data_IF_754187655029
#
_entry.id   IF_754187655029
#
_cell.length_a   1.000
_cell.length_b   1.000
_cell.length_c   1.000
_cell.angle_alpha   90.00
_cell.angle_beta   90.00
_cell.angle_gamma   90.00
#
_symmetry.space_group_name_H-M   'P 1'
#
loop_
_entity.id
_entity.type
_entity.pdbx_description
1 polymer ?
#
# COMPACT_ATOMS: atom_id res chain seq x y z
N UNK A 1 25.85 -27.67 10.41
CA UNK A 1 26.39 -26.09 10.25
C UNK A 1 25.31 -25.37 10.32
N UNK A 2 24.96 -24.31 11.35
CA UNK A 2 23.54 -24.04 11.42
C UNK A 2 24.18 -22.42 10.78
N UNK A 3 23.14 -22.13 9.90
CA UNK A 3 22.96 -20.98 9.04
C UNK A 3 22.56 -19.56 10.31
N UNK A 4 23.18 -18.76 10.01
CA UNK A 4 22.61 -17.62 10.96
C UNK A 4 21.15 -17.67 11.12
N UNK A 5 20.13 -17.80 11.64
CA UNK A 5 18.90 -16.98 11.76
C UNK A 5 18.88 -15.51 10.84
N UNK A 6 17.89 -15.29 10.08
CA UNK A 6 17.49 -14.27 9.32
C UNK A 6 17.80 -12.72 10.19
N UNK A 7 17.23 -13.37 11.26
CA UNK A 7 16.99 -12.09 12.26
C UNK A 7 18.57 -11.65 13.37
N UNK A 8 19.33 -12.85 13.25
CA UNK A 8 20.57 -12.13 13.71
C UNK A 8 21.17 -11.78 12.94
N UNK A 9 21.36 -11.82 11.56
CA UNK A 9 22.06 -11.74 10.53
C UNK A 9 21.87 -10.15 10.21
N UNK A 10 20.51 -9.65 10.29
CA UNK A 10 20.47 -8.32 10.29
C UNK A 10 20.54 -7.28 11.47
N UNK A 11 21.00 -7.99 12.57
CA UNK A 11 21.65 -7.32 13.65
C UNK A 11 22.80 -7.37 13.76
N UNK A 12 24.14 -8.17 13.51
CA UNK A 12 25.44 -7.98 12.76
C UNK A 12 25.60 -7.32 12.15
N UNK A 13 24.92 -7.31 10.83
CA UNK A 13 25.12 -6.57 9.73
C UNK A 13 25.16 -5.00 10.07
N UNK A 14 24.56 -4.51 11.07
CA UNK A 14 24.25 -2.72 12.10
C UNK A 14 25.54 -3.18 12.80
N UNK A 15 26.32 -4.04 13.56
CA UNK A 15 26.74 -4.03 14.24
C UNK A 15 28.58 -3.79 13.29
N UNK A 16 28.67 -4.69 12.47
CA UNK A 16 29.97 -4.78 11.58
C UNK A 16 29.82 -3.11 11.00
N UNK A 17 29.03 -2.83 10.36
CA UNK A 17 29.21 -1.20 10.05
C UNK A 17 29.70 -0.14 10.79
N UNK A 18 29.84 -0.68 11.95
CA UNK A 18 30.38 0.51 12.97
C UNK A 18 31.76 0.21 13.29
N UNK A 19 32.27 -1.44 12.92
CA UNK A 19 33.52 -0.85 12.96
C UNK A 19 34.47 -0.12 11.45
N UNK A 20 33.56 0.41 11.13
CA UNK A 20 34.32 1.40 9.90
C UNK A 20 34.37 2.87 10.71
N UNK A 21 34.56 2.72 11.66
CA UNK A 21 34.27 4.46 12.42
C UNK A 21 35.61 4.51 12.64
N UNK A 22 36.37 5.77 12.59
CA UNK A 22 37.40 6.28 12.93
C UNK A 22 37.75 6.24 14.43
N UNK A 23 36.73 6.08 15.40
CA UNK A 23 37.30 6.42 16.54
C UNK A 23 37.53 5.25 16.94
N UNK A 24 38.69 4.39 17.85
CA UNK A 24 38.85 3.17 18.16
C UNK A 24 38.17 2.78 19.35
N UNK A 25 37.68 3.53 20.33
CA UNK A 25 36.48 3.29 21.46
C UNK A 25 35.16 2.32 20.94
N UNK A 26 34.84 3.17 19.71
CA UNK A 26 33.33 2.64 18.81
C UNK A 26 33.69 1.55 18.70
N UNK A 27 34.79 0.97 17.65
CA UNK A 27 35.35 -0.16 17.09
C UNK A 27 35.26 -1.43 17.81
N UNK A 28 36.07 -0.79 19.49
CA UNK A 28 36.36 -2.30 20.22
C UNK A 28 34.75 -2.55 21.01
N UNK A 29 34.16 -1.37 21.23
CA UNK A 29 32.83 -1.76 21.87
C UNK A 29 31.94 -2.74 20.74
N UNK A 30 32.05 -2.38 19.08
CA UNK A 30 31.46 -2.69 18.70
C UNK A 30 31.62 -4.72 18.86
N UNK A 31 32.69 -4.91 18.32
CA UNK A 31 33.82 -5.88 18.30
C UNK A 31 33.07 -6.49 20.12
N UNK A 32 32.51 -5.98 20.88
CA UNK A 32 32.48 -6.68 21.99
C UNK A 32 30.97 -7.08 22.26
N UNK A 33 30.11 -6.14 21.40
CA UNK A 33 29.06 -6.20 21.26
C UNK A 33 28.60 -7.49 20.23
N UNK A 34 29.19 -7.47 19.47
CA UNK A 34 29.29 -8.56 18.01
C UNK A 34 29.39 -10.04 18.88
N UNK A 35 30.96 -10.40 19.30
CA UNK A 35 30.74 -11.43 20.15
C UNK A 35 30.15 -11.69 21.39
N UNK A 36 29.23 -10.95 22.25
CA UNK A 36 28.36 -10.81 23.05
C UNK A 36 27.17 -11.57 22.23
N UNK A 37 26.18 -10.89 20.86
CA UNK A 37 25.52 -10.84 20.32
C UNK A 37 25.02 -12.66 19.33
N UNK A 38 26.26 -12.75 18.85
CA UNK A 38 26.78 -14.53 18.42
C UNK A 38 26.70 -15.56 19.98
N UNK A 39 27.30 -15.14 21.15
CA UNK A 39 27.04 -15.71 22.09
C UNK A 39 25.94 -16.14 22.91
N UNK A 40 25.24 -15.43 22.46
CA UNK A 40 23.57 -15.20 23.04
C UNK A 40 23.19 -16.32 22.10
N UNK A 41 22.92 -16.80 20.62
CA UNK A 41 22.50 -17.55 19.97
C UNK A 41 23.57 -19.03 20.21
N UNK A 42 24.32 -19.25 20.73
CA UNK A 42 24.81 -20.04 20.79
C UNK A 42 26.08 -20.38 19.33
N UNK A 43 26.32 -19.07 18.42
CA UNK A 43 27.29 -19.01 17.18
C UNK A 43 28.57 -18.45 17.85
N UNK A 44 29.70 -18.25 17.26
CA UNK A 44 30.54 -17.72 17.20
C UNK A 44 31.32 -16.89 16.43
N UNK A 45 32.44 -16.68 16.08
CA UNK A 45 33.20 -15.78 14.85
C UNK A 45 33.52 -16.47 13.13
N UNK A 46 33.40 -18.00 13.85
CA UNK A 46 34.13 -19.12 12.78
C UNK A 46 32.47 -19.02 11.75
N UNK A 47 31.33 -19.12 12.54
CA UNK A 47 30.34 -19.76 11.91
C UNK A 47 30.00 -18.34 11.36
N UNK A 48 30.09 -17.02 11.93
CA UNK A 48 29.96 -15.96 10.94
C UNK A 48 30.58 -15.88 9.82
N UNK A 49 31.97 -16.19 10.05
CA UNK A 49 33.44 -16.47 8.60
C UNK A 49 32.64 -17.36 7.59
N UNK A 50 31.89 -18.80 8.05
CA UNK A 50 31.55 -19.47 7.15
C UNK A 50 30.40 -19.27 6.62
N UNK A 51 28.95 -18.80 7.27
CA UNK A 51 27.97 -17.66 6.60
C UNK A 51 28.24 -16.66 5.86
N UNK A 52 29.33 -16.10 5.55
CA UNK A 52 29.82 -15.07 5.10
C UNK A 52 30.09 -16.05 3.61
N UNK A 53 30.73 -16.48 3.52
CA UNK A 53 31.92 -17.58 2.87
C UNK A 53 30.57 -18.45 1.90
N UNK A 54 29.48 -19.16 3.00
CA UNK A 54 29.25 -20.06 2.00
C UNK A 54 27.85 -19.14 0.98
N UNK A 55 27.65 -19.51 -0.40
CA UNK A 55 26.76 -18.98 -0.85
C UNK A 55 25.24 -19.76 -0.80
N UNK A 56 24.83 -18.58 -0.60
CA UNK A 56 23.07 -18.74 -0.41
C UNK A 56 22.45 -19.72 -0.80
N UNK A 57 22.35 -21.13 0.12
CA UNK A 57 21.29 -21.79 -0.89
C UNK A 57 20.26 -21.22 -1.31
N UNK A 58 19.96 -21.72 -2.57
CA UNK A 58 18.39 -21.09 -3.46
C UNK A 58 17.43 -21.73 -2.96
N UNK A 59 16.86 -21.17 -1.83
CA UNK A 59 15.28 -21.76 -0.81
C UNK A 59 14.17 -21.70 -2.00
N UNK A 60 14.25 -22.63 -2.70
CA UNK A 60 12.85 -22.63 -3.56
C UNK A 60 12.11 -22.71 -2.82
N UNK A 61 10.99 -21.47 -2.16
CA UNK A 61 9.83 -21.73 -1.39
C UNK A 61 8.55 -22.06 -2.18
N UNK A 62 8.78 -23.16 -2.43
CA UNK A 62 7.32 -23.76 -3.02
C UNK A 62 5.62 -22.81 -2.68
N UNK A 63 5.82 -21.38 -2.77
CA UNK A 63 4.59 -21.27 -2.35
C UNK A 63 3.42 -22.02 -2.88
N UNK A 64 2.16 -22.38 -2.53
CA UNK A 64 0.89 -23.01 -3.41
C UNK A 64 0.21 -22.14 -4.41
N UNK A 65 0.44 -22.05 -5.63
CA UNK A 65 -0.61 -21.26 -6.22
C UNK A 65 -1.99 -21.17 -5.13
N UNK A 66 -2.92 -20.45 -4.46
CA UNK A 66 -4.27 -20.10 -4.27
C UNK A 66 -4.85 -20.58 -5.72
N UNK A 67 -5.73 -21.28 -5.27
CA UNK A 67 -6.17 -21.73 -6.44
C UNK A 67 -7.10 -20.56 -6.86
N UNK A 68 -7.09 -20.21 -8.50
CA UNK A 68 -8.28 -19.27 -9.07
C UNK A 68 -8.88 -19.51 -8.62
N UNK A 69 -10.17 -18.31 -7.92
CA UNK A 69 -11.46 -18.87 -7.31
C UNK A 69 -12.03 -19.13 -8.57
N UNK A 70 -12.78 -20.11 -8.48
CA UNK A 70 -13.88 -20.84 -9.76
C UNK A 70 -14.67 -19.52 -10.20
N UNK A 71 -14.95 -19.01 -11.62
CA UNK A 71 -15.69 -18.21 -11.66
C UNK A 71 -17.00 -18.48 -11.52
N UNK A 72 -17.55 -17.58 -10.09
CA UNK A 72 -18.83 -17.68 -9.83
C UNK A 72 -19.67 -17.21 -10.77
N UNK A 73 -20.95 -17.70 -11.21
CA UNK A 73 -21.89 -17.02 -11.70
C UNK A 73 -21.89 -15.49 -11.41
N UNK A 74 -21.81 -14.93 -12.76
CA UNK A 74 -21.69 -13.15 -12.59
C UNK A 74 -23.15 -12.97 -11.68
N UNK A 75 -23.38 -12.72 -10.45
CA UNK A 75 -24.75 -12.46 -9.64
C UNK A 75 -24.70 -10.73 -10.16
N UNK A 76 -25.01 -10.44 -11.47
CA UNK A 76 -25.64 -9.31 -11.99
C UNK A 76 -26.65 -8.92 -10.98
N UNK A 77 -26.81 -9.49 -9.65
CA UNK A 77 -28.34 -9.14 -8.80
C UNK A 77 -28.78 -7.90 -9.19
N UNK A 78 -30.41 -7.90 -9.69
CA UNK A 78 -30.98 -7.53 -10.41
C UNK A 78 -30.13 -5.99 -10.89
N UNK A 79 -30.22 -5.42 -12.48
CA UNK A 79 -29.68 -3.97 -12.57
C UNK A 79 -30.36 -3.12 -12.10
N UNK A 80 -31.41 -3.24 -11.15
CA UNK A 80 -32.28 -2.75 -10.37
C UNK A 80 -31.43 -2.52 -8.86
N UNK A 81 -30.10 -3.17 -8.44
CA UNK A 81 -30.11 -2.96 -7.09
C UNK A 81 -30.06 -1.70 -6.93
N UNK A 82 -30.58 -1.48 -5.34
CA UNK A 82 -30.80 0.01 -5.38
C UNK A 82 -29.44 0.41 -5.15
N UNK A 83 -29.61 1.69 -5.56
CA UNK A 83 -28.16 2.56 -5.58
C UNK A 83 -27.35 2.57 -4.26
N UNK A 84 -27.56 2.31 -3.55
CA UNK A 84 -27.86 2.35 -1.89
C UNK A 84 -26.59 1.24 -1.58
N UNK A 85 -26.27 0.01 -2.83
CA UNK A 85 -25.14 -1.10 -2.55
C UNK A 85 -24.46 -1.31 -3.07
N UNK A 86 -24.00 -0.08 -4.17
CA UNK A 86 -22.73 0.49 -4.94
C UNK A 86 -21.34 0.97 -4.47
N UNK A 87 -20.47 0.58 -4.78
CA UNK A 87 -19.15 0.99 -4.03
C UNK A 87 -19.09 2.73 -4.19
N UNK A 88 -18.92 3.50 -2.88
CA UNK A 88 -18.88 4.29 -3.14
C UNK A 88 -18.62 5.53 -4.12
N UNK A 89 -17.51 4.65 -4.24
CA UNK A 89 -16.54 5.12 -5.84
C UNK A 89 -17.20 5.27 -7.37
N UNK A 90 -18.44 4.57 -7.17
CA UNK A 90 -18.97 4.31 -8.53
C UNK A 90 -20.16 5.24 -8.18
N UNK A 91 -20.76 5.26 -7.06
CA UNK A 91 -21.65 6.13 -7.20
C UNK A 91 -20.99 7.78 -6.95
N UNK A 92 -20.55 8.48 -6.93
CA UNK A 92 -19.30 9.46 -6.91
C UNK A 92 -19.01 9.71 -8.12
N UNK A 93 -18.30 8.43 -8.96
CA UNK A 93 -18.23 9.04 -10.37
C UNK A 93 -19.58 9.07 -11.47
N UNK A 94 -20.49 8.23 -10.87
CA UNK A 94 -21.90 8.67 -11.64
C UNK A 94 -22.36 10.22 -11.72
N UNK A 95 -22.31 10.74 -10.20
CA UNK A 95 -23.00 11.68 -10.07
C UNK A 95 -21.91 12.67 -10.71
N UNK A 96 -20.95 12.84 -11.21
CA UNK A 96 -19.69 13.73 -11.59
C UNK A 96 -19.86 12.97 -13.35
N UNK A 97 -20.26 12.08 -13.74
CA UNK A 97 -20.55 12.04 -15.10
C UNK A 97 -21.85 13.03 -15.37
N UNK A 98 -22.74 12.59 -14.90
CA UNK A 98 -24.46 12.92 -14.75
C UNK A 98 -24.01 14.87 -14.85
N UNK A 99 -22.87 15.53 -13.92
CA UNK A 99 -22.94 16.66 -13.75
C UNK A 99 -22.35 17.74 -14.94
N UNK A 100 -21.46 16.44 -15.34
CA UNK A 100 -20.25 16.88 -16.26
C UNK A 100 -20.69 17.18 -17.95
N UNK A 101 -21.53 16.21 -18.44
CA UNK A 101 -23.10 15.68 -19.37
C UNK A 101 -23.62 17.35 -19.35
N UNK A 102 -24.07 17.89 -18.24
CA UNK A 102 -24.79 19.00 -18.25
C UNK A 102 -24.56 19.87 -19.59
N UNK A 103 -25.39 20.36 -20.24
CA UNK A 103 -25.04 21.59 -21.60
C UNK A 103 -25.55 22.72 -21.08
N UNK A 104 -26.54 22.87 -20.13
CA UNK A 104 -27.57 23.97 -19.86
C UNK A 104 -26.73 25.30 -19.50
N UNK A 105 -25.59 24.98 -18.22
CA UNK A 105 -25.37 26.02 -17.76
C UNK A 105 -25.53 26.09 -16.48
N UNK A 106 -26.19 24.64 -15.69
CA UNK A 106 -26.12 24.53 -14.35
C UNK A 106 -25.45 25.18 -13.41
N UNK A 107 -24.09 24.13 -13.95
CA UNK A 107 -23.26 24.78 -13.24
C UNK A 107 -22.35 26.14 -12.77
N UNK A 108 -22.02 26.98 -12.15
CA UNK A 108 -21.01 28.04 -11.80
C UNK A 108 -19.38 27.42 -12.23
N UNK A 109 -18.82 28.60 -12.96
CA UNK A 109 -17.81 28.22 -13.40
C UNK A 109 -16.59 27.38 -12.35
N UNK A 110 -16.84 28.05 -11.05
CA UNK A 110 -16.14 26.98 -9.97
C UNK A 110 -16.94 26.00 -9.68
N UNK A 111 -17.78 25.53 -9.86
CA UNK A 111 -18.62 24.69 -9.28
C UNK A 111 -18.02 23.62 -10.92
N UNK A 112 -18.10 23.78 -11.80
CA UNK A 112 -17.58 23.22 -13.16
C UNK A 112 -16.31 22.69 -12.70
N UNK A 113 -15.47 23.91 -12.70
CA UNK A 113 -14.27 23.65 -12.52
C UNK A 113 -13.67 22.37 -11.39
N UNK A 114 -14.33 22.14 -10.35
CA UNK A 114 -14.57 21.53 -9.03
C UNK A 114 -15.10 19.99 -9.67
N UNK A 115 -15.82 19.83 -10.14
CA UNK A 115 -16.48 18.67 -10.89
C UNK A 115 -15.36 17.79 -11.88
N UNK A 116 -15.17 18.80 -12.47
CA UNK A 116 -13.81 18.51 -13.85
C UNK A 116 -12.54 17.87 -13.09
N UNK A 117 -11.80 18.83 -12.02
CA UNK A 117 -11.23 18.38 -10.87
C UNK A 117 -11.28 16.85 -10.07
N UNK A 118 -12.22 16.25 -9.48
CA UNK A 118 -13.32 15.37 -8.99
C UNK A 118 -13.09 14.48 -10.08
N UNK A 119 -13.45 14.52 -11.01
CA UNK A 119 -13.62 13.50 -11.93
C UNK A 119 -12.17 12.90 -12.67
N UNK A 120 -11.24 13.71 -12.90
CA UNK A 120 -9.53 12.93 -12.99
C UNK A 120 -9.01 12.64 -11.62
N UNK A 121 -9.98 12.85 -10.44
CA UNK A 121 -9.48 12.54 -9.17
C UNK A 121 -9.66 10.81 -9.02
N UNK A 122 -10.98 11.15 -9.38
CA UNK A 122 -11.72 9.89 -9.59
C UNK A 122 -11.02 8.62 -10.48
N UNK A 123 -10.75 9.13 -11.81
CA UNK A 123 -10.16 8.18 -13.17
C UNK A 123 -8.82 7.78 -12.30
N UNK A 124 -7.64 8.73 -12.01
CA UNK A 124 -6.62 8.22 -11.54
C UNK A 124 -6.46 7.23 -10.10
N UNK A 125 -7.85 7.03 -9.07
CA UNK A 125 -7.19 5.93 -8.26
C UNK A 125 -7.43 6.95 -7.06
N UNK A 126 -8.04 7.98 -7.13
CA UNK A 126 -7.48 8.72 -6.26
C UNK A 126 -8.98 9.35 -5.00
N UNK A 127 -8.48 8.87 -3.65
CA UNK A 127 -9.66 8.78 -2.62
C UNK A 127 -10.20 10.64 -2.50
N UNK A 128 -11.49 10.63 -2.56
CA UNK A 128 -12.11 12.08 -2.44
C UNK A 128 -12.26 12.15 -0.79
N UNK A 129 -12.56 13.21 -0.80
CA UNK A 129 -12.66 14.07 0.97
C UNK A 129 -13.70 14.11 1.11
N UNK A 130 -14.06 13.43 2.56
CA UNK A 130 -15.64 13.85 2.97
C UNK A 130 -15.98 15.07 2.62
N UNK A 131 -15.16 16.57 2.95
CA UNK A 131 -16.12 17.70 2.37
C UNK A 131 -16.08 17.67 0.74
N UNK A 132 -14.95 17.24 -0.14
CA UNK A 132 -15.63 17.30 -1.34
C UNK A 132 -17.24 16.11 -1.76
N UNK A 133 -17.42 15.10 -1.14
CA UNK A 133 -18.18 14.31 -1.19
C UNK A 133 -19.73 15.06 -0.88
N UNK A 134 -19.32 16.38 0.22
CA UNK A 134 -20.68 16.59 0.74
C UNK A 134 -20.80 17.60 -0.69
N UNK A 135 -19.94 18.88 -0.70
CA UNK A 135 -20.47 19.68 -1.85
C UNK A 135 -20.39 18.53 -3.29
N UNK A 136 -20.21 17.68 -3.42
CA UNK A 136 -20.66 16.82 -4.92
C UNK A 136 -22.15 16.12 -4.47
N UNK A 137 -22.64 16.04 -3.39
CA UNK A 137 -24.40 15.58 -3.35
C UNK A 137 -24.87 16.76 -2.92
N UNK A 138 -24.62 17.86 -2.44
CA UNK A 138 -25.40 18.79 -2.12
C UNK A 138 -25.47 19.66 -4.58
N UNK A 139 -24.92 19.55 -4.86
CA UNK A 139 -24.72 19.63 -6.03
C UNK A 139 -25.40 18.90 -7.19
N UNK A 140 -25.30 17.95 -7.05
CA UNK A 140 -26.45 16.31 -7.62
C UNK A 140 -27.60 16.94 -6.96
N UNK A 141 -27.66 17.06 -5.53
CA UNK A 141 -29.16 17.03 -5.28
C UNK A 141 -29.95 18.21 -5.74
N UNK A 142 -29.34 19.51 -5.86
CA UNK A 142 -29.89 20.80 -6.76
C UNK A 142 -30.39 20.52 -8.16
N UNK A 143 -28.83 19.75 -8.86
CA UNK A 143 -29.25 19.12 -10.01
C UNK A 143 -30.77 18.16 -10.46
N UNK A 144 -30.90 17.36 -9.41
CA UNK A 144 -32.34 16.55 -9.35
C UNK A 144 -33.50 17.27 -9.19
N UNK A 145 -33.30 18.22 -8.02
CA UNK A 145 -34.46 19.32 -7.66
C UNK A 145 -34.63 19.74 -9.05
N UNK A 146 -34.33 20.07 -10.32
CA UNK A 146 -34.29 20.93 -11.33
C UNK A 146 -34.40 20.60 -12.78
N UNK A 147 -34.27 19.16 -12.74
CA UNK A 147 -33.79 18.12 -13.63
C UNK A 147 -34.82 17.00 -13.57
N UNK A 148 -34.72 16.15 -12.33
CA UNK A 148 -35.35 15.12 -12.33
C UNK A 148 -36.74 15.25 -11.76
#
# INVERSE_FOLDING_TARGET
MTALPDALAAKVGKIVGQLANDNPHVVTTAVAMLRRTLSSNGCDLNDLAVHITEKPREVVVYRERQAKPEPRPFDYGSWRQTWSGCDPRRQHKARVDVLQADRSGFLTDWEFAFVRSLGRQLAEGRRVSPKQVTILNDLHARYVERYG
#
